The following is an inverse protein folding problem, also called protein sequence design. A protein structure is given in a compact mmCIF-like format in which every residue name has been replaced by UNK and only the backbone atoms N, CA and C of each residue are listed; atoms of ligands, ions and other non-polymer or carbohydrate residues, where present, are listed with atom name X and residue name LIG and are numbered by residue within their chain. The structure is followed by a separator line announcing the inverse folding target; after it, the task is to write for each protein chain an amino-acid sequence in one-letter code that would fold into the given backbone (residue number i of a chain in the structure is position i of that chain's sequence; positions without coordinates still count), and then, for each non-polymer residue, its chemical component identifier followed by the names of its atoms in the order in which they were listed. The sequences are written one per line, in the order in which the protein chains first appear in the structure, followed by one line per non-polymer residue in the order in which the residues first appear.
data_IF_618969521005
#
_entry.id   IF_618969521005
#
_cell.length_a   1.000
_cell.length_b   1.000
_cell.length_c   1.000
_cell.angle_alpha   90.00
_cell.angle_beta   90.00
_cell.angle_gamma   90.00
#
_symmetry.space_group_name_H-M   'P 1'
#
loop_
_entity.id
_entity.type
_entity.pdbx_description
1 polymer ?
#
# COMPACT_ATOMS: atom_id res chain seq x y z
N UNK A 1 -53.15 1.11 5.11
CA UNK A 1 -52.27 2.35 4.36
C UNK A 1 -51.06 1.61 5.30
N UNK A 2 -50.03 1.03 4.17
CA UNK A 2 -48.75 0.52 4.49
C UNK A 2 -47.64 2.06 4.74
N UNK A 3 -47.37 2.63 5.80
CA UNK A 3 -45.88 3.05 5.86
C UNK A 3 -44.85 2.38 6.91
N UNK A 4 -44.48 0.99 6.58
CA UNK A 4 -42.62 1.00 5.83
C UNK A 4 -41.66 1.64 6.99
N UNK A 5 -40.71 0.71 7.95
CA UNK A 5 -39.66 0.70 8.65
C UNK A 5 -38.71 1.52 8.06
N UNK A 6 -38.05 2.47 8.50
CA UNK A 6 -36.64 2.28 8.33
C UNK A 6 -35.57 2.59 9.31
N UNK A 7 -35.14 1.46 9.20
CA UNK A 7 -34.06 1.35 10.53
C UNK A 7 -33.08 1.43 9.10
N UNK A 8 -32.08 2.28 9.24
CA UNK A 8 -31.10 2.56 8.64
C UNK A 8 -29.94 2.14 9.09
N UNK A 9 -29.35 1.57 8.37
CA UNK A 9 -27.78 0.85 8.21
C UNK A 9 -26.72 0.86 9.37
N UNK A 10 -27.05 -0.30 10.18
CA UNK A 10 -25.20 -0.58 10.06
C UNK A 10 -24.82 -2.00 9.00
N UNK A 11 -23.90 -0.45 8.34
CA UNK A 11 -23.30 -1.86 7.64
C UNK A 11 -22.03 -2.20 8.49
N UNK A 12 -22.20 -3.23 8.85
CA UNK A 12 -21.51 -4.22 9.37
C UNK A 12 -20.09 -4.71 8.51
N UNK A 13 -18.85 -4.10 9.22
CA UNK A 13 -17.48 -4.40 8.77
C UNK A 13 -17.64 -6.10 8.63
N UNK A 14 -18.08 -6.78 7.99
CA UNK A 14 -17.74 -8.15 7.85
C UNK A 14 -16.80 -8.36 6.38
N UNK A 15 -15.71 -7.84 6.91
CA UNK A 15 -14.47 -8.19 5.61
C UNK A 15 -13.59 -9.51 7.25
N UNK A 16 -13.79 -10.57 6.83
CA UNK A 16 -12.83 -12.00 7.27
C UNK A 16 -13.49 -13.27 7.68
N UNK A 17 -14.64 -13.52 8.14
CA UNK A 17 -14.56 -14.30 9.10
C UNK A 17 -15.10 -15.70 8.43
N UNK A 18 -15.92 -15.65 6.97
CA UNK A 18 -17.21 -16.77 6.57
C UNK A 18 -16.33 -17.53 5.30
N UNK A 19 -14.76 -16.46 5.10
CA UNK A 19 -14.10 -17.67 4.40
C UNK A 19 -13.53 -18.60 4.35
N UNK A 20 -12.87 -18.79 6.06
CA UNK A 20 -11.69 -19.31 6.64
C UNK A 20 -12.09 -20.95 6.71
N UNK A 21 -13.42 -21.25 7.01
CA UNK A 21 -14.09 -22.81 7.16
C UNK A 21 -13.89 -23.89 6.23
N UNK A 22 -13.31 -23.25 4.65
CA UNK A 22 -13.32 -24.58 3.94
C UNK A 22 -11.60 -24.15 3.03
N UNK A 23 -10.66 -23.24 3.98
CA UNK A 23 -9.96 -23.55 3.19
C UNK A 23 -8.61 -25.07 3.21
N UNK A 24 -8.03 -24.95 2.24
CA UNK A 24 -7.08 -26.14 1.78
C UNK A 24 -6.40 -25.66 3.11
N UNK A 25 -5.97 -26.91 3.75
CA UNK A 25 -4.68 -26.94 5.22
C UNK A 25 -3.41 -26.31 3.94
N UNK A 26 -2.57 -25.62 5.16
CA UNK A 26 -1.20 -24.79 4.38
C UNK A 26 0.14 -25.20 5.48
N UNK A 27 0.79 -25.96 5.69
CA UNK A 27 1.33 -26.51 6.99
C UNK A 27 2.49 -25.46 7.65
N UNK A 28 2.62 -24.66 7.06
CA UNK A 28 3.36 -23.59 7.22
C UNK A 28 2.61 -22.29 8.15
N UNK A 29 2.96 -22.58 9.49
CA UNK A 29 2.25 -21.39 10.52
C UNK A 29 2.46 -19.93 9.77
N UNK A 30 3.12 -19.64 9.14
CA UNK A 30 3.56 -18.26 9.06
C UNK A 30 2.64 -17.78 7.52
N UNK A 31 2.09 -19.07 7.18
CA UNK A 31 1.15 -18.80 5.77
C UNK A 31 0.30 -18.24 6.01
N UNK A 32 -0.35 -17.27 5.45
CA UNK A 32 -1.52 -16.69 4.96
C UNK A 32 -2.95 -16.85 3.96
N UNK A 33 -3.60 -17.48 4.16
CA UNK A 33 -4.09 -18.51 3.02
C UNK A 33 -5.48 -17.42 2.54
N UNK A 34 -5.26 -17.11 1.26
CA UNK A 34 -6.64 -15.89 0.57
C UNK A 34 -7.04 -16.55 -0.26
N UNK A 35 -8.42 -16.64 0.07
CA UNK A 35 -9.69 -17.10 -1.29
C UNK A 35 -9.76 -16.22 -2.70
N UNK A 36 -9.46 -16.64 -3.50
CA UNK A 36 -9.23 -15.28 -4.69
C UNK A 36 -10.16 -16.12 -5.56
N UNK A 37 -11.18 -16.77 -5.10
CA UNK A 37 -11.92 -17.20 -6.26
C UNK A 37 -12.74 -15.76 -6.59
N UNK A 38 -14.05 -15.73 -8.00
CA UNK A 38 -14.47 -14.61 -8.15
C UNK A 38 -15.88 -14.63 -6.94
N UNK A 39 -16.42 -15.22 -6.57
CA UNK A 39 -17.26 -15.18 -5.19
C UNK A 39 -16.41 -14.57 -4.14
N UNK A 40 -14.99 -14.88 -3.87
CA UNK A 40 -14.40 -14.24 -2.46
C UNK A 40 -14.04 -12.73 -3.25
N UNK A 41 -12.93 -12.53 -4.34
CA UNK A 41 -12.74 -11.44 -4.57
C UNK A 41 -13.39 -11.44 -5.97
N UNK A 42 -14.66 -10.33 -5.81
CA UNK A 42 -15.08 -9.78 -7.47
C UNK A 42 -13.65 -9.47 -8.82
N UNK A 43 -14.29 -9.46 -9.56
CA UNK A 43 -13.23 -9.13 -10.92
C UNK A 43 -12.24 -10.58 -11.77
N UNK A 44 -11.77 -10.19 -12.31
CA UNK A 44 -10.72 -11.13 -12.77
C UNK A 44 -9.20 -11.09 -12.78
N UNK A 45 -8.78 -12.36 -12.56
CA UNK A 45 -7.44 -12.82 -12.99
C UNK A 45 -7.06 -14.19 -14.04
N UNK A 46 -6.69 -13.00 -15.00
CA UNK A 46 -6.27 -13.87 -15.68
C UNK A 46 -4.51 -13.47 -16.72
N UNK A 47 -4.62 -12.75 -15.90
CA UNK A 47 -2.53 -12.14 -16.32
C UNK A 47 -1.42 -12.56 -15.12
N UNK A 48 -1.52 -12.00 -14.08
CA UNK A 48 -0.36 -12.46 -13.19
C UNK A 48 -0.78 -11.99 -11.69
N UNK A 49 -0.22 -12.45 -10.60
CA UNK A 49 -0.16 -12.09 -9.19
C UNK A 49 0.72 -11.14 -9.01
N UNK A 50 0.27 -9.93 -8.45
CA UNK A 50 1.40 -8.74 -7.86
C UNK A 50 0.95 -8.58 -6.38
N UNK A 51 2.00 -8.49 -6.00
CA UNK A 51 2.47 -8.21 -4.07
C UNK A 51 2.47 -6.80 -4.05
N UNK A 52 1.84 -5.93 -3.08
CA UNK A 52 2.37 -4.59 -3.11
C UNK A 52 2.41 -4.76 -1.63
N UNK A 53 3.53 -3.70 -1.02
CA UNK A 53 3.76 -3.25 0.06
C UNK A 53 3.26 -1.94 0.37
N UNK A 54 2.35 -2.23 1.53
CA UNK A 54 1.59 -1.12 2.13
C UNK A 54 1.73 -1.12 3.54
N UNK A 55 3.25 -1.75 3.85
CA UNK A 55 3.44 -2.02 5.37
C UNK A 55 4.74 -1.14 5.23
N UNK A 56 5.26 -0.49 6.64
CA UNK A 56 6.27 0.16 7.08
C UNK A 56 7.11 -0.87 7.02
N UNK A 57 7.95 -1.88 6.41
CA UNK A 57 8.73 -3.12 6.44
C UNK A 57 9.50 -2.49 5.11
N UNK A 58 10.61 -2.95 5.02
CA UNK A 58 11.56 -2.65 3.95
C UNK A 58 12.01 -4.00 3.30
N UNK A 59 12.41 -4.05 2.00
CA UNK A 59 13.01 -5.32 1.62
C UNK A 59 12.94 -6.58 1.98
N UNK A 60 11.60 -6.77 2.04
CA UNK A 60 10.71 -7.75 2.38
C UNK A 60 10.25 -8.69 1.65
N UNK A 61 10.51 -10.47 2.06
CA UNK A 61 10.26 -11.26 0.83
C UNK A 61 9.52 -11.95 0.69
N UNK A 62 8.91 -12.93 -0.06
CA UNK A 62 7.42 -13.55 -0.34
C UNK A 62 7.64 -14.40 -0.91
N UNK A 63 7.01 -16.11 -0.38
CA UNK A 63 6.90 -16.87 -1.50
C UNK A 63 5.66 -17.30 -1.24
N UNK A 64 5.20 -17.44 -2.59
CA UNK A 64 3.66 -17.00 -3.12
C UNK A 64 3.38 -18.84 -3.36
N UNK A 65 2.11 -19.18 -3.20
CA UNK A 65 1.54 -20.60 -3.45
C UNK A 65 0.18 -20.71 -4.10
N UNK A 66 -0.16 -21.38 -4.81
CA UNK A 66 -1.57 -21.59 -5.34
C UNK A 66 -1.89 -22.88 -5.26
N UNK A 67 -3.59 -23.25 -4.98
CA UNK A 67 -3.77 -24.42 -4.84
C UNK A 67 -4.30 -25.04 -5.92
N UNK A 68 -3.37 -25.90 -6.98
CA UNK A 68 -4.79 -27.28 -7.44
C UNK A 68 -5.34 -28.11 -6.87
N UNK A 69 -6.78 -27.73 -7.10
CA UNK A 69 -7.95 -28.24 -6.70
C UNK A 69 -8.11 -29.70 -7.39
N UNK A 70 -7.57 -30.16 -8.43
CA UNK A 70 -7.60 -31.14 -9.12
C UNK A 70 -6.63 -32.08 -8.52
N UNK A 71 -5.30 -31.44 -7.77
CA UNK A 71 -4.42 -32.54 -7.66
C UNK A 71 -4.49 -32.57 -5.78
N UNK A 72 -5.22 -31.75 -5.40
CA UNK A 72 -5.42 -31.24 -4.15
C UNK A 72 -3.92 -31.06 -3.55
N UNK A 73 -3.32 -30.25 -4.27
CA UNK A 73 -1.66 -30.02 -4.06
C UNK A 73 -1.26 -28.40 -4.08
N UNK A 74 -0.74 -27.48 -3.07
CA UNK A 74 -0.01 -26.52 -2.96
C UNK A 74 1.44 -26.78 -4.16
N UNK A 75 1.32 -25.99 -4.97
CA UNK A 75 2.54 -25.68 -5.68
C UNK A 75 3.37 -24.35 -5.76
N UNK A 76 4.38 -24.12 -5.55
CA UNK A 76 5.12 -23.03 -5.87
C UNK A 76 5.06 -22.10 -7.31
N UNK A 77 3.98 -21.32 -6.84
CA UNK A 77 4.09 -19.97 -8.11
C UNK A 77 5.43 -19.12 -7.87
N UNK A 78 5.57 -18.74 -7.68
CA UNK A 78 7.09 -17.96 -7.24
C UNK A 78 7.48 -17.07 -6.19
N UNK A 79 8.28 -16.06 -6.09
CA UNK A 79 8.64 -15.27 -5.30
C UNK A 79 8.88 -13.72 -5.65
N UNK A 80 8.98 -12.90 -4.58
CA UNK A 80 8.57 -11.52 -4.29
C UNK A 80 9.58 -10.92 -3.52
N UNK A 81 9.85 -9.69 -3.80
CA UNK A 81 10.74 -8.83 -3.19
C UNK A 81 10.35 -7.38 -3.04
N UNK A 82 9.92 -6.69 -2.44
CA UNK A 82 9.30 -5.49 -1.73
C UNK A 82 10.33 -4.72 -1.22
N UNK A 83 10.86 -3.82 -2.01
CA UNK A 83 11.35 -2.78 -1.46
C UNK A 83 11.55 -1.73 -0.34
N UNK A 84 10.50 -1.08 -0.63
CA UNK A 84 9.56 -0.26 0.47
C UNK A 84 8.26 0.23 0.16
N UNK A 85 7.87 0.97 1.16
CA UNK A 85 6.47 1.35 0.53
C UNK A 85 6.21 1.93 -0.56
N UNK A 86 4.63 0.95 -0.98
CA UNK A 86 3.65 1.11 -2.07
C UNK A 86 5.08 0.71 -3.04
N UNK A 87 5.92 -0.30 -3.01
CA UNK A 87 6.85 -0.53 -3.89
C UNK A 87 5.90 -2.13 -4.65
N UNK A 88 6.25 -2.51 -5.95
CA UNK A 88 5.13 -3.88 -6.09
C UNK A 88 5.77 -4.53 -6.94
N UNK A 89 5.95 -5.92 -6.71
CA UNK A 89 6.53 -7.04 -7.21
C UNK A 89 5.25 -7.78 -8.13
N UNK A 90 5.74 -8.08 -9.29
CA UNK A 90 4.81 -9.07 -10.30
C UNK A 90 5.62 -10.32 -10.22
N UNK A 91 4.93 -11.16 -10.13
CA UNK A 91 5.63 -12.62 -9.45
C UNK A 91 5.95 -13.55 -11.15
N UNK A 92 6.90 -13.31 -11.23
CA UNK A 92 7.27 -14.44 -12.42
C UNK A 92 7.54 -15.71 -12.03
N UNK A 93 6.66 -16.94 -13.00
CA UNK A 93 6.26 -18.03 -12.59
C UNK A 93 6.20 -18.73 -13.67
N UNK A 94 6.90 -20.35 -13.22
CA UNK A 94 7.10 -21.19 -14.81
C UNK A 94 5.86 -21.59 -14.72
N UNK A 95 4.80 -21.44 -13.89
CA UNK A 95 3.19 -21.98 -13.88
C UNK A 95 2.63 -21.87 -14.98
N UNK A 96 2.69 -23.72 -15.80
CA UNK A 96 2.43 -23.51 -17.09
C UNK A 96 0.44 -22.96 -17.38
N UNK A 97 0.07 -23.42 -15.88
CA UNK A 97 -1.99 -23.93 -15.77
C UNK A 97 -2.37 -22.29 -15.81
N UNK A 98 -3.38 -22.20 -15.98
CA UNK A 98 -4.50 -21.05 -16.41
C UNK A 98 -4.76 -20.05 -14.88
N UNK A 99 -3.91 -19.48 -14.83
CA UNK A 99 -3.86 -18.47 -13.31
C UNK A 99 -5.38 -18.26 -13.27
N UNK A 100 -6.39 -18.00 -13.86
CA UNK A 100 -7.68 -17.89 -13.78
C UNK A 100 -8.78 -18.82 -13.27
N UNK A 101 -8.09 -20.28 -12.59
CA UNK A 101 -8.81 -20.87 -12.53
C UNK A 101 -8.34 -21.07 -11.08
N UNK A 102 -7.30 -20.52 -10.68
CA UNK A 102 -6.72 -20.66 -8.88
C UNK A 102 -7.65 -20.34 -8.09
N UNK A 103 -8.47 -20.78 -7.07
CA UNK A 103 -9.38 -20.11 -5.88
C UNK A 103 -8.70 -19.97 -4.56
N UNK A 104 -7.63 -20.22 -4.07
CA UNK A 104 -6.46 -20.10 -2.90
C UNK A 104 -5.21 -19.99 -3.42
N UNK A 105 -4.70 -18.60 -2.52
CA UNK A 105 -3.33 -18.75 -2.63
C UNK A 105 -2.79 -18.72 -1.13
N UNK A 106 -1.73 -19.27 -0.98
CA UNK A 106 -0.64 -18.44 0.50
C UNK A 106 -0.08 -17.84 0.11
N UNK A 107 0.41 -16.79 1.13
CA UNK A 107 1.54 -16.32 0.56
C UNK A 107 1.92 -16.20 2.00
N UNK A 108 3.49 -16.31 2.07
CA UNK A 108 4.41 -16.84 3.01
C UNK A 108 5.80 -15.65 3.17
N UNK A 109 5.67 -14.62 4.16
CA UNK A 109 7.02 -13.84 4.95
C UNK A 109 8.28 -14.90 4.98
N UNK A 110 9.01 -14.60 4.13
CA UNK A 110 10.37 -15.16 4.50
C UNK A 110 10.92 -15.25 6.10
N UNK A 111 10.97 -13.95 6.33
CA UNK A 111 11.26 -13.55 7.82
C UNK A 111 10.02 -14.35 8.97
N UNK A 112 10.41 -12.81 9.83
CA UNK A 112 9.13 -12.84 11.38
C UNK A 112 8.10 -12.32 11.48
N UNK A 113 8.10 -11.17 9.93
CA UNK A 113 7.09 -9.99 10.00
C UNK A 113 6.05 -10.68 10.00
N UNK A 114 4.69 -10.11 10.95
CA UNK A 114 3.40 -10.50 10.73
C UNK A 114 2.76 -9.08 9.71
N UNK A 115 1.99 -9.89 8.96
CA UNK A 115 1.40 -8.80 8.09
C UNK A 115 -0.17 -9.20 7.87
N UNK A 116 -1.21 -8.25 7.49
CA UNK A 116 -2.37 -8.57 7.11
C UNK A 116 -2.07 -8.18 5.43
N UNK A 117 -3.47 -9.17 5.09
CA UNK A 117 -3.42 -9.23 3.54
C UNK A 117 -4.89 -9.03 3.19
N UNK A 118 -4.85 -8.27 1.92
CA UNK A 118 -5.76 -7.03 1.34
C UNK A 118 -5.68 -8.08 -0.21
N UNK A 119 -6.65 -8.64 -0.97
CA UNK A 119 -6.72 -9.47 -2.03
C UNK A 119 -7.83 -8.33 -3.33
N UNK A 120 -7.25 -7.43 -4.53
CA UNK A 120 -7.95 -7.20 -5.37
C UNK A 120 -7.95 -7.84 -6.51
N UNK A 121 -8.58 -7.51 -7.45
CA UNK A 121 -8.76 -8.23 -9.03
C UNK A 121 -8.63 -6.58 -9.68
N UNK A 122 -7.63 -6.26 -10.22
CA UNK A 122 -7.27 -5.31 -11.06
C UNK A 122 -6.39 -5.13 -12.27
N UNK A 123 -7.21 -4.61 -13.55
CA UNK A 123 -6.63 -4.76 -14.75
C UNK A 123 -6.26 -6.13 -15.16
N UNK A 124 -7.29 -7.18 -14.59
CA UNK A 124 -6.83 -8.46 -14.74
C UNK A 124 -6.07 -9.25 -14.02
N UNK A 125 -5.02 -8.68 -13.22
CA UNK A 125 -4.28 -9.12 -12.40
C UNK A 125 -5.17 -9.52 -10.97
N UNK A 126 -4.39 -10.35 -10.07
CA UNK A 126 -4.45 -10.76 -8.76
C UNK A 126 -3.71 -9.61 -8.04
N UNK A 127 -4.27 -8.35 -7.51
CA UNK A 127 -3.04 -7.95 -6.34
C UNK A 127 -3.50 -7.99 -4.73
N UNK A 128 -2.11 -8.48 -4.46
CA UNK A 128 -2.09 -8.79 -2.70
C UNK A 128 -0.97 -7.51 -2.48
N UNK A 129 -2.31 -6.61 -1.47
CA UNK A 129 -1.77 -5.67 -0.80
C UNK A 129 -1.36 -5.92 0.94
N UNK A 130 -0.07 -5.57 1.05
CA UNK A 130 0.69 -5.92 2.56
C UNK A 130 0.38 -5.16 3.46
N UNK A 131 -0.49 -5.55 4.67
CA UNK A 131 0.01 -4.29 5.86
C UNK A 131 0.17 -4.64 6.82
N UNK A 132 0.97 -4.00 7.52
CA UNK A 132 1.28 -3.82 9.01
C UNK A 132 -0.01 -4.04 9.63
N UNK A 133 -0.12 -5.49 10.92
CA UNK A 133 -0.92 -5.74 11.12
C UNK A 133 -1.93 -5.10 12.79
N UNK A 134 -1.41 -3.62 12.58
CA UNK A 134 -1.34 -2.57 13.75
C UNK A 134 -1.56 -1.17 13.37
N UNK A 135 -2.07 -1.14 11.45
CA UNK A 135 -2.00 0.07 11.00
C UNK A 135 -1.36 1.09 11.81
N UNK A 136 -0.03 1.50 11.68
CA UNK A 136 1.13 2.31 12.22
C UNK A 136 0.43 3.37 13.21
N UNK A 137 0.06 2.82 14.41
CA UNK A 137 -0.08 3.61 15.53
C UNK A 137 0.82 4.30 16.49
N UNK A 138 2.12 4.12 15.45
CA UNK A 138 3.33 4.66 16.10
C UNK A 138 3.43 6.40 15.80
N UNK A 139 2.97 6.91 16.92
CA UNK A 139 2.77 9.12 16.42
C UNK A 139 3.83 8.95 16.83
N UNK A 140 4.97 8.58 16.91
CA UNK A 140 6.44 8.73 17.10
C UNK A 140 6.96 9.95 16.18
N UNK A 141 6.33 9.39 14.67
CA UNK A 141 7.24 10.43 13.47
C UNK A 141 6.51 11.72 13.76
N UNK A 142 5.59 12.27 14.45
CA UNK A 142 5.02 13.76 14.44
C UNK A 142 5.62 14.72 15.56
N UNK A 143 6.79 14.02 16.38
CA UNK A 143 7.73 15.03 16.80
C UNK A 143 8.88 15.32 15.83
N UNK A 144 9.04 14.80 14.95
CA UNK A 144 10.03 15.35 14.05
C UNK A 144 9.46 16.07 12.78
N UNK A 145 7.73 16.11 12.37
CA UNK A 145 7.08 15.98 11.34
C UNK A 145 7.46 17.62 11.06
N UNK A 146 7.41 17.84 9.88
CA UNK A 146 6.97 19.23 9.22
C UNK A 146 5.65 18.87 8.94
N UNK A 147 4.79 19.59 9.05
CA UNK A 147 3.49 19.90 8.61
C UNK A 147 3.30 21.14 8.22
N UNK A 148 2.52 21.09 6.77
CA UNK A 148 2.02 22.20 5.90
C UNK A 148 0.65 22.38 5.52
N UNK A 149 -0.45 23.46 6.03
CA UNK A 149 -1.37 23.74 5.00
C UNK A 149 -1.26 23.87 3.42
N UNK A 150 -1.68 23.18 2.69
CA UNK A 150 -1.48 23.90 1.22
C UNK A 150 -1.83 24.75 1.03
N UNK A 151 -2.64 24.99 1.78
CA UNK A 151 -3.97 26.39 1.30
C UNK A 151 -3.20 27.42 1.46
N UNK A 152 -1.83 27.68 2.34
CA UNK A 152 -1.10 28.30 2.91
C UNK A 152 -0.38 29.09 1.68
N UNK A 153 -0.09 28.02 1.06
CA UNK A 153 1.42 28.36 0.56
C UNK A 153 0.37 28.91 -1.38
N UNK A 154 0.84 30.14 -1.77
CA UNK A 154 0.75 30.50 -2.95
C UNK A 154 0.40 29.93 -3.86
N UNK A 155 -0.43 29.76 -5.37
CA UNK A 155 -0.46 29.27 -6.48
C UNK A 155 -1.57 27.94 -6.20
N UNK A 156 -1.55 27.45 -7.36
CA UNK A 156 -2.24 26.04 -7.64
C UNK A 156 -1.38 25.08 -7.72
N UNK A 157 -2.41 23.84 -6.94
CA UNK A 157 -1.88 22.55 -6.71
C UNK A 157 -3.07 21.93 -7.32
N UNK A 158 -2.81 21.04 -8.33
CA UNK A 158 -3.70 20.23 -9.41
C UNK A 158 -2.96 18.50 -9.46
N UNK A 159 -1.81 18.68 -9.63
CA UNK A 159 -1.33 17.58 -10.42
C UNK A 159 -0.10 16.43 -9.74
N UNK A 160 1.40 16.59 -8.97
CA UNK A 160 1.57 15.64 -7.95
C UNK A 160 2.35 16.39 -6.57
N UNK A 161 2.71 15.97 -5.92
CA UNK A 161 3.71 16.26 -4.66
C UNK A 161 5.23 15.84 -5.20
N UNK A 162 5.96 16.69 -4.96
CA UNK A 162 7.50 16.89 -5.66
C UNK A 162 8.56 17.02 -4.05
N UNK A 163 9.44 15.84 -4.44
CA UNK A 163 10.44 16.68 -3.46
C UNK A 163 11.48 17.39 -4.46
N UNK A 164 12.21 18.31 -3.77
CA UNK A 164 13.62 18.76 -4.39
C UNK A 164 14.72 18.53 -3.52
N UNK A 165 15.80 18.10 -3.63
CA UNK A 165 17.15 18.02 -2.64
C UNK A 165 17.62 19.16 -3.05
N UNK A 166 18.18 20.01 -2.12
CA UNK A 166 18.99 21.23 -1.95
C UNK A 166 19.88 21.36 -1.01
N UNK A 167 19.99 20.37 -0.22
CA UNK A 167 21.16 19.75 0.52
C UNK A 167 22.26 18.68 0.10
N UNK A 168 23.45 19.36 0.71
CA UNK A 168 24.67 18.33 0.11
C UNK A 168 24.15 16.59 0.45
N UNK A 169 23.24 16.46 1.55
CA UNK A 169 23.32 15.09 1.28
C UNK A 169 22.76 13.83 0.63
N UNK A 170 23.17 12.89 0.44
CA UNK A 170 22.85 11.97 -0.90
C UNK A 170 21.92 10.35 0.10
N UNK A 171 21.47 10.16 -0.85
CA UNK A 171 20.92 8.98 -0.51
C UNK A 171 19.56 9.14 0.46
N UNK A 172 19.21 10.17 0.74
CA UNK A 172 17.90 11.03 1.61
C UNK A 172 16.93 10.07 1.00
N UNK A 173 16.10 10.43 2.01
CA UNK A 173 14.43 9.51 1.73
C UNK A 173 13.41 10.08 2.61
N UNK A 174 12.37 10.25 2.67
CA UNK A 174 11.26 10.99 3.67
C UNK A 174 9.98 10.18 3.42
N UNK A 175 9.32 9.98 4.11
CA UNK A 175 8.05 9.76 3.99
C UNK A 175 7.05 11.08 3.93
N UNK A 176 5.95 10.86 2.94
CA UNK A 176 5.10 11.96 3.16
C UNK A 176 3.66 11.43 3.72
N UNK A 177 3.19 12.25 4.84
CA UNK A 177 1.57 11.58 5.21
C UNK A 177 0.54 12.94 4.77
N UNK A 178 -0.23 12.34 4.30
CA UNK A 178 -1.30 13.22 3.67
C UNK A 178 -2.53 13.33 5.15
N UNK A 179 -3.27 14.38 5.43
CA UNK A 179 -4.17 14.11 6.41
C UNK A 179 -6.02 13.89 5.97
N UNK A 180 -6.27 12.98 6.55
CA UNK A 180 -7.52 12.78 5.82
C UNK A 180 -8.64 13.35 6.40
N UNK A 181 -8.96 14.33 6.12
CA UNK A 181 -10.35 15.83 7.41
C UNK A 181 -11.37 14.93 7.39
N UNK A 182 -12.04 13.62 6.33
CA UNK A 182 -13.00 12.85 6.70
C UNK A 182 -13.11 11.93 8.03
N UNK A 183 -12.19 11.37 8.17
CA UNK A 183 -11.58 10.05 9.38
C UNK A 183 -10.61 10.94 10.50
N UNK A 184 -10.24 11.65 10.54
CA UNK A 184 -9.20 13.10 11.17
C UNK A 184 -7.75 12.13 11.39
N UNK A 185 -7.57 11.19 11.14
CA UNK A 185 -6.50 10.15 10.54
C UNK A 185 -5.02 10.93 9.73
N UNK A 186 -3.80 10.77 10.01
CA UNK A 186 -2.93 10.95 8.71
C UNK A 186 -2.58 9.48 8.48
N UNK A 187 -2.83 9.61 7.00
CA UNK A 187 -1.80 8.50 6.27
C UNK A 187 -0.96 8.68 5.64
N UNK A 188 -0.11 7.26 5.51
CA UNK A 188 0.80 7.55 4.58
C UNK A 188 0.66 7.61 3.61
N UNK A 189 1.25 8.63 2.47
CA UNK A 189 0.61 8.84 1.26
C UNK A 189 1.50 8.67 -0.10
N UNK A 190 3.18 8.53 0.76
CA UNK A 190 3.79 7.33 -0.30
C UNK A 190 5.62 8.07 0.63
N UNK A 191 6.62 7.83 -0.27
CA UNK A 191 7.94 7.92 -0.16
C UNK A 191 8.68 8.47 -1.18
N UNK A 192 9.76 9.73 -1.00
CA UNK A 192 10.86 9.79 -1.57
C UNK A 192 11.87 9.44 -1.66
N UNK A 193 12.73 9.64 -2.88
CA UNK A 193 14.10 8.72 -2.33
C UNK A 193 14.84 10.55 -3.62
N UNK A 194 15.99 10.60 -2.62
CA UNK A 194 16.70 11.53 -3.68
C UNK A 194 17.87 11.18 -3.22
N UNK A 195 19.10 10.76 -4.49
CA UNK A 195 20.11 10.54 -4.51
C UNK A 195 21.26 11.64 -4.68
N UNK A 196 21.13 13.32 -4.73
CA UNK A 196 21.90 13.83 -5.20
C UNK A 196 21.67 15.26 -4.95
N UNK A 197 22.29 16.51 -4.78
CA UNK A 197 22.24 17.94 -5.09
C UNK A 197 20.99 18.10 -6.17
N UNK A 198 20.28 18.44 -6.57
CA UNK A 198 19.46 19.36 -7.07
C UNK A 198 18.31 17.72 -7.78
N UNK A 199 18.45 16.58 -7.41
CA UNK A 199 17.68 15.38 -7.39
C UNK A 199 15.89 15.99 -7.46
N UNK A 200 14.92 15.08 -7.88
CA UNK A 200 13.94 15.66 -7.70
C UNK A 200 13.04 14.19 -7.75
N UNK A 201 12.16 13.80 -6.99
CA UNK A 201 11.26 12.88 -7.14
C UNK A 201 9.97 12.92 -7.08
N UNK A 202 9.04 12.94 -7.73
CA UNK A 202 7.57 12.44 -7.41
C UNK A 202 6.83 11.31 -6.81
N UNK A 203 6.32 12.03 -5.52
CA UNK A 203 5.73 10.76 -4.83
C UNK A 203 4.19 10.05 -5.41
N UNK A 204 4.64 8.84 -5.75
CA UNK A 204 3.45 7.79 -6.10
C UNK A 204 2.79 7.21 -4.76
N UNK A 205 1.38 7.61 -4.79
CA UNK A 205 0.39 7.23 -3.64
C UNK A 205 -0.48 6.08 -4.09
N UNK A 206 -0.87 5.41 -2.64
CA UNK A 206 -1.59 4.39 -2.97
C UNK A 206 -3.11 4.46 -2.25
N UNK A 207 -3.10 6.16 -1.77
CA UNK A 207 -4.44 6.83 -1.35
C UNK A 207 -5.52 6.41 -2.52
N UNK A 208 -6.68 6.52 -1.97
CA UNK A 208 -7.53 6.44 -3.27
C UNK A 208 -8.02 7.77 -3.81
N UNK A 209 -8.52 8.81 -2.97
CA UNK A 209 -8.46 9.93 -3.35
C UNK A 209 -6.79 10.73 -3.77
N UNK A 210 -6.94 11.54 -4.84
CA UNK A 210 -5.34 12.17 -5.44
C UNK A 210 -4.91 12.93 -4.17
N UNK A 211 -3.68 13.11 -4.40
CA UNK A 211 -2.87 14.01 -3.54
C UNK A 211 -3.73 15.50 -3.63
N UNK A 212 -3.90 16.04 -4.54
CA UNK A 212 -4.63 17.58 -4.86
C UNK A 212 -5.64 17.65 -3.84
N UNK A 213 -6.65 16.25 -3.81
CA UNK A 213 -7.69 16.42 -2.47
C UNK A 213 -7.31 17.48 -1.09
N UNK A 214 -5.98 17.00 -0.60
CA UNK A 214 -5.63 16.91 0.77
C UNK A 214 -5.08 18.03 1.27
N UNK A 215 -5.72 18.83 2.43
CA UNK A 215 -5.13 20.08 2.53
C UNK A 215 -3.95 19.89 3.57
N UNK A 216 -3.82 19.07 4.24
CA UNK A 216 -2.16 19.32 5.04
C UNK A 216 -1.63 17.92 4.78
N UNK A 217 -0.60 18.24 4.45
CA UNK A 217 0.88 17.50 4.43
C UNK A 217 1.36 17.38 5.81
N UNK A 218 2.51 15.86 5.82
CA UNK A 218 3.18 15.88 6.50
C UNK A 218 4.44 15.29 6.23
N UNK A 219 5.57 15.93 6.41
CA UNK A 219 7.55 15.29 5.81
C UNK A 219 7.92 14.54 7.23
N UNK A 220 8.06 13.66 6.79
CA UNK A 220 9.41 13.06 8.14
C UNK A 220 10.38 12.42 7.29
N UNK A 221 11.53 12.87 7.52
CA UNK A 221 13.03 12.19 6.99
C UNK A 221 12.86 11.01 7.68
N UNK A 222 13.43 10.03 7.12
CA UNK A 222 13.61 8.38 7.39
C UNK A 222 14.66 8.10 8.37
N UNK A 223 15.99 9.06 7.67
CA UNK A 223 16.76 8.95 8.27
C UNK A 223 17.01 9.45 10.30
N UNK A 224 15.74 10.43 10.53
CA UNK A 224 15.73 10.97 11.47
C UNK A 224 16.50 12.47 11.67
N UNK A 225 17.13 12.41 10.63
CA UNK A 225 17.45 14.01 10.62
C UNK A 225 16.75 14.80 10.26
N UNK A 226 16.89 15.78 10.79
CA UNK A 226 15.92 17.08 10.94
C UNK A 226 16.71 18.22 9.93
N UNK A 227 15.70 18.41 8.88
CA UNK A 227 15.92 19.47 7.98
C UNK A 227 14.95 20.29 7.49
N UNK A 228 15.55 21.47 6.96
CA UNK A 228 14.57 22.67 7.02
C UNK A 228 13.71 22.81 5.27
N UNK A 229 12.60 22.74 5.21
CA UNK A 229 11.80 22.66 4.37
C UNK A 229 11.18 23.86 3.64
N UNK A 230 11.51 24.28 2.40
CA UNK A 230 10.28 25.53 1.69
C UNK A 230 9.31 24.78 0.54
N UNK A 231 7.91 25.51 0.75
CA UNK A 231 6.94 24.87 0.21
C UNK A 231 6.96 25.97 -0.92
N UNK A 232 6.17 25.27 -2.06
CA UNK A 232 5.64 26.08 -3.02
C UNK A 232 4.94 25.52 -4.00
N UNK A 233 4.30 26.15 -4.96
CA UNK A 233 3.57 25.36 -5.73
C UNK A 233 3.80 26.01 -7.40
N UNK A 234 4.15 25.12 -8.26
CA UNK A 234 4.50 25.53 -9.37
C UNK A 234 4.06 24.79 -10.76
N UNK A 235 4.03 25.15 -11.61
CA UNK A 235 3.22 24.39 -12.84
C UNK A 235 2.36 22.87 -12.13
N UNK A 236 1.34 23.31 -11.38
CA UNK A 236 0.12 22.35 -11.04
C UNK A 236 0.91 21.72 -9.75
N UNK A 237 2.02 21.59 -9.08
CA UNK A 237 2.66 20.47 -8.70
C UNK A 237 2.67 21.29 -7.12
N UNK A 238 2.64 20.59 -6.33
CA UNK A 238 3.34 20.74 -4.52
C UNK A 238 4.39 20.45 -4.65
N UNK A 239 5.96 21.53 -4.12
CA UNK A 239 6.95 21.17 -4.29
C UNK A 239 7.39 21.40 -3.02
N UNK A 240 8.15 20.08 -2.19
CA UNK A 240 9.11 20.76 -0.99
C UNK A 240 9.98 20.15 -1.18
N UNK A 241 10.89 21.76 -1.15
CA UNK A 241 12.33 21.61 -1.00
C UNK A 241 12.69 21.38 -0.29
N UNK A 242 13.81 20.29 0.17
CA UNK A 242 14.70 20.17 1.46
C UNK A 242 15.91 20.95 1.76
N UNK A 243 16.26 21.40 2.40
CA UNK A 243 17.10 21.75 2.76
C UNK A 243 18.13 21.82 4.18
#
# INVERSE_FOLDING_TARGET
MKKLIIAGLAAALACGAFAQQNAPAFDDPKASVIAVSSAAVPGKMKDNIKLINLSDDENISFRVYIYDSKKASWNLYGKALLKGFYDGDTIDSDFEDKIRKVEYVAVIPDGNGVYEYEAEKKHNDLRIKIHSPNGSADESYKKDAVTVDVRSVPGVFKDNVKFVNETSDKNISFTLYAFNDKNGIWQKAGVAVLKDFGDTDTVDSPLEDSLPSYACFAVVSRSGKTYAYDFKKANKDFIITVR
#
